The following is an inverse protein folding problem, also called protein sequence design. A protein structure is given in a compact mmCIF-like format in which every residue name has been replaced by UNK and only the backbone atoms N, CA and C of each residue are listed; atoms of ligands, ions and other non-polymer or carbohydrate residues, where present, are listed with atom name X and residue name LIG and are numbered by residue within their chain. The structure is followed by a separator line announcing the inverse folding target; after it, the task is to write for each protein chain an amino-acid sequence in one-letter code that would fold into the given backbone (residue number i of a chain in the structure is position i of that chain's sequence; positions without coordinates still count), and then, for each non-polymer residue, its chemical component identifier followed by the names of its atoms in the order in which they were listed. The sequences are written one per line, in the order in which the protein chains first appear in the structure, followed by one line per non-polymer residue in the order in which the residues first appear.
data_IF_979712839657
#
_entry.id   IF_979712839657
#
_cell.length_a   1.000
_cell.length_b   1.000
_cell.length_c   1.000
_cell.angle_alpha   90.00
_cell.angle_beta   90.00
_cell.angle_gamma   90.00
#
_symmetry.space_group_name_H-M   'P 1'
#
loop_
_entity.id
_entity.type
_entity.pdbx_description
1 polymer ?
#
# COMPACT_ATOMS: atom_id res chain seq x y z
N UNK A 1 -19.99 9.39 1.34
CA UNK A 1 -20.44 8.65 1.86
C UNK A 1 -19.46 7.23 2.11
N UNK A 2 -20.12 6.77 3.77
CA UNK A 2 -18.90 6.08 4.09
C UNK A 2 -19.66 4.26 3.75
N UNK A 3 -19.42 3.30 3.94
CA UNK A 3 -19.82 2.22 4.14
C UNK A 3 -18.77 0.51 4.40
N UNK A 4 -19.19 0.19 5.44
CA UNK A 4 -18.76 -0.62 5.85
C UNK A 4 -18.43 -2.62 5.09
N UNK A 5 -17.83 -2.73 4.54
CA UNK A 5 -17.59 -4.04 3.96
C UNK A 5 -16.54 -4.80 4.36
N UNK A 6 -17.01 -6.18 4.67
CA UNK A 6 -15.88 -7.04 5.80
C UNK A 6 -15.23 -7.71 4.74
N UNK A 7 -13.77 -6.56 4.28
CA UNK A 7 -12.92 -7.41 3.12
C UNK A 7 -11.65 -7.38 3.82
N UNK A 8 -11.75 -7.64 4.80
CA UNK A 8 -10.44 -7.45 5.66
C UNK A 8 -9.54 -9.25 6.22
N UNK A 9 -10.29 -9.78 5.88
CA UNK A 9 -9.98 -11.18 6.02
C UNK A 9 -10.01 -12.09 5.25
N UNK A 10 -9.49 -13.63 4.67
CA UNK A 10 -9.12 -14.10 3.79
C UNK A 10 -10.37 -15.70 4.22
N UNK A 11 -12.02 -15.19 4.04
CA UNK A 11 -12.63 -15.85 4.37
C UNK A 11 -13.57 -15.80 3.31
N UNK A 12 -14.18 -17.27 2.81
CA UNK A 12 -14.84 -16.84 2.12
C UNK A 12 -16.21 -16.67 1.33
N UNK A 13 -16.77 -16.70 3.11
CA UNK A 13 -18.06 -16.67 3.21
C UNK A 13 -18.26 -14.94 3.68
N UNK A 14 -17.47 -14.49 3.84
CA UNK A 14 -17.55 -12.60 4.28
C UNK A 14 -17.14 -12.30 2.62
N UNK A 15 -16.01 -12.91 1.69
CA UNK A 15 -16.11 -12.19 0.71
C UNK A 15 -17.06 -12.35 -0.60
N UNK A 16 -17.77 -13.20 -0.13
CA UNK A 16 -19.33 -13.52 -0.62
C UNK A 16 -20.41 -12.39 -0.49
N UNK A 17 -20.01 -12.29 0.74
CA UNK A 17 -21.37 -11.65 1.48
C UNK A 17 -20.76 -10.26 0.45
N UNK A 18 -19.86 -9.73 0.74
CA UNK A 18 -19.15 -8.04 0.35
C UNK A 18 -19.24 -8.14 -1.21
N UNK A 19 -19.38 -9.17 -1.72
CA UNK A 19 -19.63 -9.14 -3.32
C UNK A 19 -21.13 -8.65 -3.60
N UNK A 20 -22.18 -8.76 -3.06
CA UNK A 20 -23.33 -8.36 -2.77
C UNK A 20 -23.71 -7.16 -2.16
N UNK A 21 -22.53 -7.02 -0.79
CA UNK A 21 -22.81 -5.42 -0.58
C UNK A 21 -22.00 -4.65 -1.41
N UNK A 22 -21.22 -4.82 -2.30
CA UNK A 22 -20.76 -4.01 -3.36
C UNK A 22 -21.31 -4.01 -4.32
N UNK A 23 -22.03 -5.16 -4.71
CA UNK A 23 -23.16 -4.71 -6.14
C UNK A 23 -24.18 -3.34 -5.80
N UNK A 24 -24.55 -3.84 -4.83
CA UNK A 24 -25.77 -3.25 -4.02
C UNK A 24 -25.47 -1.74 -4.22
N UNK A 25 -23.59 -1.69 -3.76
CA UNK A 25 -24.16 -0.15 -3.38
C UNK A 25 -23.30 0.64 -4.79
N UNK A 26 -22.60 -0.32 -5.85
CA UNK A 26 -21.77 0.54 -7.21
C UNK A 26 -23.35 0.74 -7.85
N UNK A 27 -24.63 -0.02 -7.28
CA UNK A 27 -25.78 0.24 -8.15
C UNK A 27 -26.49 1.48 -7.86
N UNK A 28 -26.83 1.15 -6.16
CA UNK A 28 -27.27 2.28 -5.79
C UNK A 28 -26.68 3.28 -5.94
N UNK A 29 -25.44 4.12 -6.11
CA UNK A 29 -24.79 5.38 -5.71
C UNK A 29 -24.62 5.62 -7.01
N UNK A 30 -24.64 4.54 -7.90
CA UNK A 30 -24.40 4.93 -9.97
C UNK A 30 -23.06 4.68 -9.78
N UNK A 31 -22.27 4.02 -9.09
CA UNK A 31 -20.64 4.47 -9.21
C UNK A 31 -20.06 4.17 -10.46
N UNK A 32 -19.23 5.40 -11.26
CA UNK A 32 -18.68 4.86 -12.32
C UNK A 32 -17.16 4.45 -12.52
N UNK A 33 -16.55 4.67 -11.23
CA UNK A 33 -15.21 4.30 -11.64
C UNK A 33 -14.69 3.41 -9.71
N UNK A 34 -14.32 2.23 -9.84
CA UNK A 34 -14.21 1.32 -8.13
C UNK A 34 -12.69 1.63 -8.43
N UNK A 35 -11.85 1.79 -7.50
CA UNK A 35 -11.11 1.88 -7.03
C UNK A 35 -10.02 1.49 -5.86
N UNK A 36 -9.59 0.21 -6.04
CA UNK A 36 -8.70 -1.20 -5.21
C UNK A 36 -7.69 -0.62 -4.44
N UNK A 37 -7.20 -0.94 -3.58
CA UNK A 37 -5.47 -1.12 -3.09
C UNK A 37 -5.51 -2.06 -1.89
N UNK A 38 -6.14 -2.91 -2.10
CA UNK A 38 -5.66 -4.10 -1.90
C UNK A 38 -5.77 -5.56 -3.00
N UNK A 39 -5.31 -6.55 -2.61
CA UNK A 39 -5.53 -7.92 -3.02
C UNK A 39 -7.09 -8.82 -2.69
N UNK A 40 -7.66 -8.64 -1.94
CA UNK A 40 -8.54 -8.99 -1.09
C UNK A 40 -10.16 -8.52 -2.02
N UNK A 41 -10.02 -6.91 -1.92
CA UNK A 41 -11.16 -6.35 -2.55
C UNK A 41 -10.84 -6.05 -4.13
N UNK A 42 -9.44 -6.11 -4.36
CA UNK A 42 -9.37 -6.30 -6.17
C UNK A 42 -9.63 -8.03 -6.65
N UNK A 43 -9.69 -8.81 -5.77
CA UNK A 43 -10.19 -9.99 -6.61
C UNK A 43 -11.81 -9.75 -6.53
N UNK A 44 -12.47 -9.76 -5.54
CA UNK A 44 -13.98 -8.99 -5.46
C UNK A 44 -14.40 -8.40 -6.35
N UNK A 45 -13.75 -6.83 -6.76
CA UNK A 45 -14.24 -5.89 -7.85
C UNK A 45 -14.02 -6.46 -8.74
N UNK A 46 -13.15 -7.53 -9.16
CA UNK A 46 -12.98 -7.94 -10.72
C UNK A 46 -13.87 -9.19 -11.13
N UNK A 47 -14.25 -9.98 -9.83
CA UNK A 47 -15.32 -10.59 -9.98
C UNK A 47 -16.49 -9.81 -10.25
N UNK A 48 -16.96 -8.64 -9.74
CA UNK A 48 -18.11 -7.65 -10.08
C UNK A 48 -17.96 -7.23 -11.44
N UNK A 49 -16.46 -6.64 -12.19
CA UNK A 49 -16.43 -6.07 -13.20
C UNK A 49 -16.62 -7.32 -14.50
N UNK A 50 -16.50 -8.39 -14.09
CA UNK A 50 -16.55 -9.24 -15.52
C UNK A 50 -18.22 -9.79 -15.10
N UNK A 51 -19.29 -9.73 -13.75
CA UNK A 51 -20.43 -9.68 -13.79
C UNK A 51 -21.10 -8.66 -14.49
N UNK A 52 -20.83 -7.08 -13.96
CA UNK A 52 -21.60 -5.94 -14.83
C UNK A 52 -20.73 -5.40 -15.54
N UNK A 53 -20.14 -5.84 -16.25
CA UNK A 53 -19.19 -5.70 -17.82
C UNK A 53 -19.04 -3.76 -17.73
N UNK A 54 -19.81 -3.15 -18.40
CA UNK A 54 -19.56 -1.50 -18.30
C UNK A 54 -20.07 -0.68 -17.90
N UNK A 55 -20.64 -1.33 -16.56
CA UNK A 55 -21.30 -0.19 -15.46
C UNK A 55 -20.43 0.45 -14.98
N UNK A 56 -18.79 -0.11 -14.61
CA UNK A 56 -18.00 0.69 -14.06
C UNK A 56 -16.58 0.33 -14.85
N UNK A 57 -15.94 1.74 -14.43
CA UNK A 57 -14.34 1.01 -14.47
C UNK A 57 -13.94 1.19 -13.43
N UNK A 58 -12.58 -0.58 -13.52
CA UNK A 58 -12.27 -1.00 -12.42
C UNK A 58 -10.60 -0.74 -12.36
N UNK A 59 -10.36 0.28 -11.58
CA UNK A 59 -8.59 0.78 -11.59
C UNK A 59 -8.51 0.02 -9.39
N UNK A 60 -6.81 0.53 -10.18
CA UNK A 60 -6.32 -0.66 -8.70
C UNK A 60 -5.03 0.27 -8.71
N UNK A 61 -4.28 0.69 -7.10
CA UNK A 61 -3.15 0.76 -6.85
C UNK A 61 -2.45 -0.12 -6.37
N UNK A 62 -1.26 -0.52 -7.34
CA UNK A 62 0.22 -1.51 -6.59
C UNK A 62 1.19 -0.72 -5.27
N UNK A 63 0.75 -0.85 -4.12
CA UNK A 63 1.64 -0.01 -3.52
C UNK A 63 3.13 -0.70 -3.16
N UNK A 64 2.50 -2.33 -3.41
CA UNK A 64 3.78 -2.84 -2.72
C UNK A 64 4.23 -4.17 -3.97
N UNK A 65 5.19 -5.22 -3.72
CA UNK A 65 5.09 -6.43 -4.11
C UNK A 65 4.30 -7.34 -3.80
N UNK A 66 3.69 -7.73 -4.36
CA UNK A 66 2.61 -9.13 -3.66
C UNK A 66 3.36 -10.58 -3.65
N UNK A 67 3.21 -11.69 -2.60
CA UNK A 67 3.42 -12.81 -2.53
C UNK A 67 2.95 -13.55 -4.16
N UNK A 68 3.42 -13.81 -4.71
CA UNK A 68 2.82 -14.88 -5.98
C UNK A 68 3.09 -15.75 -6.25
N UNK A 69 3.39 -16.53 -5.19
CA UNK A 69 3.57 -18.48 -4.58
C UNK A 69 2.33 -18.95 -4.30
N UNK A 70 1.70 -20.17 -4.44
CA UNK A 70 1.07 -21.02 -3.43
C UNK A 70 -0.74 -20.67 -4.55
N UNK A 71 -0.54 -20.59 -5.72
CA UNK A 71 -1.79 -19.37 -6.37
C UNK A 71 -2.00 -18.44 -6.25
N UNK A 72 -1.79 -17.56 -5.30
CA UNK A 72 -2.06 -16.34 -5.03
C UNK A 72 -1.62 -15.33 -6.07
N UNK A 73 -1.34 -15.41 -7.14
CA UNK A 73 -0.95 -15.18 -8.44
C UNK A 73 -2.13 -14.98 -9.10
N UNK A 74 -3.10 -15.90 -8.77
CA UNK A 74 -4.65 -16.50 -10.17
C UNK A 74 -5.21 -15.56 -9.22
N UNK A 75 -5.40 -15.27 -7.78
CA UNK A 75 -7.04 -14.01 -7.35
C UNK A 75 -6.05 -13.22 -7.04
N UNK A 76 -5.31 -12.05 -8.07
CA UNK A 76 -4.82 -10.93 -7.69
C UNK A 76 -5.23 -10.46 -9.26
N UNK A 77 -6.41 -9.55 -8.87
CA UNK A 77 -6.84 -8.58 -10.17
C UNK A 77 -6.42 -7.40 -10.22
N UNK A 78 -5.94 -6.98 -11.04
CA UNK A 78 -5.23 -5.88 -11.33
C UNK A 78 -6.19 -4.71 -12.08
N UNK A 79 -7.38 -4.97 -12.49
CA UNK A 79 -8.30 -4.27 -12.97
C UNK A 79 -8.22 -3.61 -14.53
N UNK A 80 -8.64 -2.30 -15.24
CA UNK A 80 -8.86 -2.19 -16.48
C UNK A 80 -7.16 -1.70 -16.63
N UNK A 81 -6.97 -0.46 -15.55
CA UNK A 81 -5.68 0.71 -15.29
C UNK A 81 -5.25 0.15 -14.17
N UNK A 82 -3.89 0.45 -13.80
CA UNK A 82 -3.27 0.43 -12.54
C UNK A 82 -2.63 1.32 -12.44
N UNK A 83 -2.57 1.97 -11.13
CA UNK A 83 -1.54 3.07 -10.35
C UNK A 83 -0.02 2.06 -9.40
N UNK A 84 0.91 2.19 -10.45
CA UNK A 84 2.03 1.98 -9.43
C UNK A 84 2.56 3.09 -8.89
N UNK A 85 3.37 2.67 -7.73
CA UNK A 85 3.79 3.57 -6.39
C UNK A 85 5.36 4.47 -7.51
N UNK A 86 5.86 3.39 -8.19
CA UNK A 86 7.30 3.61 -8.82
C UNK A 86 7.27 2.38 -9.88
N UNK A 87 8.62 2.91 -10.86
CA UNK A 87 8.89 1.73 -11.66
C UNK A 87 9.45 0.88 -11.56
N UNK A 88 9.83 0.11 -10.24
CA UNK A 88 9.57 -1.05 -10.07
C UNK A 88 8.28 -1.78 -9.75
N UNK A 89 7.49 -1.22 -9.00
CA UNK A 89 5.98 -2.02 -9.07
C UNK A 89 5.47 -2.18 -10.75
N UNK A 90 6.06 -0.99 -11.39
CA UNK A 90 5.57 -1.63 -13.09
C UNK A 90 6.27 -2.54 -13.73
N UNK A 91 7.40 -2.66 -13.03
CA UNK A 91 8.40 -3.97 -13.79
C UNK A 91 7.66 -4.84 -12.88
N UNK A 92 7.78 -5.15 -12.20
CA UNK A 92 7.18 -6.28 -11.20
C UNK A 92 5.98 -6.64 -12.03
N UNK A 93 4.86 -5.40 -11.79
CA UNK A 93 3.20 -6.04 -12.54
C UNK A 93 3.64 -6.33 -13.82
N UNK A 94 4.08 -6.26 -14.60
CA UNK A 94 4.67 -6.48 -16.36
C UNK A 94 5.07 -7.61 -16.23
N UNK A 95 6.24 -7.86 -15.41
CA UNK A 95 6.87 -9.41 -15.76
C UNK A 95 6.22 -10.91 -14.81
N UNK A 96 5.68 -10.05 -13.44
CA UNK A 96 4.37 -11.10 -13.10
C UNK A 96 3.17 -11.33 -13.30
N UNK A 97 2.93 -10.32 -13.59
CA UNK A 97 1.15 -10.34 -13.84
C UNK A 97 0.67 -10.30 -15.41
N UNK A 98 1.56 -10.11 -15.90
CA UNK A 98 1.79 -9.87 -17.54
C UNK A 98 0.49 -8.58 -18.00
N UNK A 99 0.54 -7.58 -17.09
CA UNK A 99 0.22 -6.08 -17.44
C UNK A 99 0.52 -5.34 -18.50
N UNK A 100 -0.02 -4.87 -19.13
CA UNK A 100 0.26 -3.96 -20.33
C UNK A 100 0.79 -3.13 -19.51
N UNK A 101 2.04 -2.58 -20.34
CA UNK A 101 2.89 -1.24 -20.38
C UNK A 101 1.75 -0.24 -20.10
N UNK A 102 0.71 0.06 -21.10
CA UNK A 102 -0.25 1.12 -21.39
C UNK A 102 -1.35 1.13 -20.51
N UNK A 103 -1.40 -0.16 -19.80
CA UNK A 103 -2.28 -0.05 -18.64
C UNK A 103 -2.18 0.59 -17.06
N UNK A 104 -0.97 1.05 -17.52
CA UNK A 104 -0.04 1.31 -16.51
C UNK A 104 0.87 2.15 -15.96
N UNK A 105 -0.05 3.07 -15.04
CA UNK A 105 0.42 4.56 -15.08
C UNK A 105 1.11 4.50 -13.65
N UNK A 106 2.56 5.30 -13.65
CA UNK A 106 3.52 5.61 -12.13
C UNK A 106 3.19 6.94 -11.52
N UNK A 107 2.25 6.93 -10.56
CA UNK A 107 2.18 8.06 -9.90
C UNK A 107 3.02 7.88 -8.49
N UNK A 108 4.22 8.52 -8.30
CA UNK A 108 5.02 8.39 -7.16
C UNK A 108 4.63 9.23 -5.78
N UNK A 109 4.27 8.35 -4.65
CA UNK A 109 3.66 8.95 -3.66
C UNK A 109 4.60 10.26 -2.72
N UNK A 110 3.39 11.56 -3.15
CA UNK A 110 3.55 12.96 -2.87
C UNK A 110 4.08 12.65 -1.46
N UNK A 111 4.96 14.11 -0.96
CA UNK A 111 5.22 14.47 0.29
C UNK A 111 5.28 16.13 0.61
N UNK A 112 4.64 16.66 1.44
CA UNK A 112 4.48 18.06 1.75
C UNK A 112 5.85 18.63 2.02
N UNK A 113 6.51 18.72 1.04
CA UNK A 113 8.20 19.40 0.71
C UNK A 113 8.31 20.49 1.89
N UNK A 114 7.18 21.39 2.00
CA UNK A 114 7.29 22.77 3.13
C UNK A 114 7.46 22.15 4.41
N UNK A 115 6.44 21.51 4.67
CA UNK A 115 6.22 21.05 6.11
C UNK A 115 7.31 19.93 6.57
N UNK A 116 7.74 19.21 5.62
CA UNK A 116 8.90 18.22 5.61
C UNK A 116 10.43 18.61 4.98
N UNK A 117 10.46 19.89 5.58
CA UNK A 117 11.78 19.85 5.04
C UNK A 117 13.09 19.94 5.80
N UNK A 118 14.42 19.92 5.24
CA UNK A 118 15.62 19.94 6.05
C UNK A 118 15.64 20.76 6.88
N UNK A 119 15.19 21.96 6.73
CA UNK A 119 15.00 23.56 7.41
C UNK A 119 14.29 23.61 8.52
N UNK A 120 13.46 22.54 8.91
CA UNK A 120 13.03 22.63 10.29
C UNK A 120 13.86 21.87 10.87
N UNK A 121 13.29 23.26 12.02
CA UNK A 121 13.79 23.13 13.26
C UNK A 121 13.45 21.25 14.30
N UNK A 122 14.42 20.94 14.42
CA UNK A 122 14.00 20.25 15.65
C UNK A 122 14.40 20.40 16.88
N UNK A 123 14.62 21.28 17.36
CA UNK A 123 15.42 21.64 18.67
C UNK A 123 14.44 21.31 19.55
N UNK A 124 12.75 21.36 19.51
CA UNK A 124 12.15 20.75 20.20
C UNK A 124 11.92 19.28 20.71
N UNK A 125 11.69 18.48 19.47
CA UNK A 125 12.30 17.39 19.54
C UNK A 125 13.31 16.47 20.88
N UNK A 126 14.96 17.19 19.78
CA UNK A 126 15.89 16.95 20.81
C UNK A 126 15.51 17.24 22.05
N UNK A 127 15.11 18.40 22.59
CA UNK A 127 14.86 18.48 23.87
C UNK A 127 14.10 18.03 24.78
N UNK A 128 12.93 17.25 23.91
CA UNK A 128 11.91 16.45 24.44
C UNK A 128 12.59 14.63 24.71
N UNK A 129 13.48 14.48 24.25
CA UNK A 129 14.35 13.26 24.07
C UNK A 129 15.56 13.34 24.99
N UNK A 130 16.19 14.60 25.44
CA UNK A 130 17.06 15.05 25.84
C UNK A 130 18.20 14.54 25.12
N UNK A 131 18.21 15.02 24.06
CA UNK A 131 19.62 14.54 23.06
C UNK A 131 19.97 16.17 23.25
N UNK A 132 21.46 16.39 22.31
CA UNK A 132 22.01 17.30 22.51
C UNK A 132 21.96 17.91 21.10
N UNK A 133 22.28 19.34 20.88
CA UNK A 133 22.13 19.70 19.60
C UNK A 133 23.07 19.24 18.57
N UNK A 134 24.50 19.33 19.11
CA UNK A 134 24.92 18.59 18.10
C UNK A 134 25.85 16.63 18.32
N UNK A 135 24.94 16.38 18.82
CA UNK A 135 24.89 14.81 19.07
C UNK A 135 24.04 14.41 17.77
N UNK A 136 24.82 13.34 17.22
CA UNK A 136 24.23 12.89 15.79
C UNK A 136 23.55 11.58 16.34
N UNK A 137 22.30 11.68 15.74
CA UNK A 137 21.14 11.08 15.84
C UNK A 137 20.62 10.69 14.70
N UNK A 138 20.47 9.06 15.23
CA UNK A 138 19.89 7.87 14.34
C UNK A 138 18.21 8.01 14.34
N UNK A 139 17.23 8.37 13.54
CA UNK A 139 15.74 8.48 13.83
C UNK A 139 15.26 6.80 12.86
N UNK A 140 14.91 5.78 13.46
CA UNK A 140 14.25 4.90 12.22
C UNK A 140 12.70 4.86 13.04
N UNK A 141 12.02 5.56 11.44
CA UNK A 141 10.63 5.59 11.65
C UNK A 141 9.68 4.28 11.26
N UNK A 142 8.95 3.43 11.84
CA UNK A 142 8.32 1.76 11.07
C UNK A 142 7.33 2.08 11.96
N UNK A 143 6.28 0.88 11.45
CA UNK A 143 5.78 0.25 12.21
C UNK A 143 6.08 -0.87 13.14
N UNK A 144 5.60 -0.96 14.54
CA UNK A 144 6.65 -1.69 15.61
C UNK A 144 5.77 -3.28 15.19
N UNK A 145 5.73 -3.52 14.07
CA UNK A 145 5.35 -5.51 13.88
C UNK A 145 6.56 -6.09 14.15
N UNK A 146 6.26 -7.32 14.45
CA UNK A 146 7.48 -8.57 14.61
C UNK A 146 8.40 -8.16 13.09
N UNK A 147 8.04 -8.27 12.11
CA UNK A 147 8.74 -8.35 10.60
C UNK A 147 9.88 -7.00 10.44
N UNK A 148 9.89 -6.23 11.51
CA UNK A 148 10.04 -4.71 10.98
C UNK A 148 10.86 -4.72 12.80
N UNK A 149 10.38 -4.99 13.60
CA UNK A 149 11.35 -4.89 15.07
C UNK A 149 12.65 -5.84 14.87
N UNK A 150 12.88 -6.38 13.88
CA UNK A 150 14.19 -7.25 13.59
C UNK A 150 14.90 -6.12 13.37
N UNK A 151 14.65 -5.38 12.36
CA UNK A 151 15.83 -3.54 11.76
C UNK A 151 16.40 -2.98 13.23
N UNK A 152 14.80 -2.47 13.97
CA UNK A 152 15.47 -1.71 15.24
C UNK A 152 16.34 -2.52 15.98
N UNK A 153 16.08 -3.80 16.39
CA UNK A 153 17.29 -4.55 16.90
C UNK A 153 18.81 -4.74 16.19
N UNK A 154 18.62 -4.67 15.12
CA UNK A 154 20.07 -4.84 14.08
C UNK A 154 20.80 -3.30 14.57
N UNK A 155 19.80 -2.39 14.45
CA UNK A 155 20.42 -1.02 14.45
C UNK A 155 20.57 -1.25 16.20
N UNK A 156 19.83 -0.83 16.87
CA UNK A 156 20.28 -1.21 18.79
C UNK A 156 21.22 -2.04 18.94
N UNK A 157 21.68 -3.36 18.37
CA UNK A 157 22.75 -3.79 18.52
C UNK A 157 23.90 -3.41 17.91
N UNK A 158 23.99 -2.71 16.65
CA UNK A 158 25.25 -1.81 16.17
C UNK A 158 25.68 -0.63 16.60
N UNK A 159 24.56 -0.03 17.68
CA UNK A 159 24.40 1.10 18.01
C UNK A 159 26.14 1.57 18.63
N UNK A 160 26.87 0.55 19.44
CA UNK A 160 27.85 1.04 20.27
C UNK A 160 28.95 1.18 19.35
N UNK A 161 29.16 0.19 18.40
CA UNK A 161 30.23 0.08 17.11
C UNK A 161 29.73 1.64 16.37
N UNK A 162 28.90 2.14 15.81
CA UNK A 162 28.59 3.16 15.35
C UNK A 162 29.05 4.55 15.98
N UNK A 163 28.66 4.35 17.95
CA UNK A 163 29.31 5.79 18.36
C UNK A 163 30.22 5.42 18.36
N UNK A 164 31.29 4.96 18.28
CA UNK A 164 33.12 4.70 18.19
C UNK A 164 32.92 5.26 17.13
N UNK A 165 32.45 5.58 15.74
CA UNK A 165 33.05 5.70 14.24
C UNK A 165 32.45 7.31 13.85
N UNK A 166 31.33 7.55 14.82
CA UNK A 166 31.18 8.99 14.40
C UNK A 166 32.26 9.98 15.99
#
# INVERSE_FOLDING_TARGET
RHYHVPLNQRNVLKMARSYFILKKIIKKEKVDIVHSHARIPSFVCGLLKERMKNSFTFVTSAHWVFYTGMGLKYISNWGQKVIAVSDDIREYLMENYKVRYEDIFVTINGIDTEKFSPETDGAKVRKEFGLKAEEPTLVYVSRMDESRALVARQLIAIAPKLAQAI
#
